data_IF_053729508666
#
_entry.id   IF_053729508666
#
_cell.length_a   1.000
_cell.length_b   1.000
_cell.length_c   1.000
_cell.angle_alpha   90.00
_cell.angle_beta   90.00
_cell.angle_gamma   90.00
#
_symmetry.space_group_name_H-M   'P 1'
#
loop_
_entity.id
_entity.type
_entity.pdbx_description
1 polymer ?
#
# COMPACT_ATOMS: atom_id res chain seq x y z
N UNK A 1 -20.90 16.75 -4.90
CA UNK A 1 -20.29 16.16 -4.07
C UNK A 1 -18.97 15.30 -4.18
N UNK A 2 -17.85 15.57 -3.47
CA UNK A 2 -16.51 14.97 -4.08
C UNK A 2 -15.81 13.72 -3.30
N UNK A 3 -16.11 13.67 -2.03
CA UNK A 3 -16.28 12.25 -1.31
C UNK A 3 -17.25 11.79 -0.82
N UNK A 4 -17.76 10.48 -0.78
CA UNK A 4 -18.77 9.75 0.07
C UNK A 4 -18.03 8.78 0.39
N UNK A 5 -18.32 9.03 1.90
CA UNK A 5 -17.55 7.42 2.67
C UNK A 5 -19.34 6.60 3.14
N UNK A 6 -19.23 5.61 2.64
CA UNK A 6 -20.38 4.31 3.33
C UNK A 6 -19.31 3.20 4.29
N UNK A 7 -18.76 3.78 4.94
CA UNK A 7 -17.77 2.97 5.94
C UNK A 7 -18.74 2.25 7.18
N UNK A 8 -18.31 1.26 7.58
CA UNK A 8 -19.39 0.38 8.25
C UNK A 8 -21.26 0.62 8.09
N UNK A 9 -21.15 0.85 6.85
CA UNK A 9 -23.01 1.04 6.91
C UNK A 9 -23.14 -0.36 5.96
N UNK A 10 -24.42 -0.70 6.11
CA UNK A 10 -25.08 -1.94 5.55
C UNK A 10 -25.00 -1.29 3.54
N UNK A 11 -24.45 -1.89 3.08
CA UNK A 11 -24.76 -1.29 1.73
C UNK A 11 -25.30 -2.20 0.66
N UNK A 12 -26.40 -2.04 0.49
CA UNK A 12 -27.26 -3.21 -1.15
C UNK A 12 -26.86 -2.79 -2.39
N UNK A 13 -27.29 -3.47 -2.87
CA UNK A 13 -27.78 -3.17 -4.33
C UNK A 13 -27.92 -2.15 -4.68
N UNK A 14 -29.52 -1.59 -4.41
CA UNK A 14 -29.80 -0.08 -4.72
C UNK A 14 -29.09 0.68 -4.07
N UNK A 15 -28.13 1.05 -3.01
CA UNK A 15 -26.89 2.10 -2.91
C UNK A 15 -25.81 2.20 -3.85
N UNK A 16 -25.85 0.63 -4.50
CA UNK A 16 -24.62 0.79 -5.42
C UNK A 16 -25.32 1.25 -6.77
N UNK A 17 -26.95 1.50 -7.49
CA UNK A 17 -27.60 2.02 -8.09
C UNK A 17 -27.05 3.16 -7.99
N UNK A 18 -27.85 3.91 -6.72
CA UNK A 18 -27.82 5.07 -6.62
C UNK A 18 -26.40 6.00 -6.90
N UNK A 19 -25.27 5.35 -6.76
CA UNK A 19 -23.99 5.48 -6.86
C UNK A 19 -23.77 6.14 -8.39
N UNK A 20 -24.57 5.33 -8.87
CA UNK A 20 -24.29 5.85 -10.79
C UNK A 20 -24.52 7.33 -10.89
N UNK A 21 -25.73 8.05 -10.09
CA UNK A 21 -25.88 9.50 -10.13
C UNK A 21 -24.85 10.52 -10.25
N UNK A 22 -23.82 10.26 -8.97
CA UNK A 22 -22.89 11.08 -9.11
C UNK A 22 -22.22 11.25 -10.12
N UNK A 23 -21.73 12.89 -10.24
CA UNK A 23 -21.29 13.37 -11.52
C UNK A 23 -19.55 13.26 -11.50
N UNK A 24 -19.15 13.99 -10.22
CA UNK A 24 -18.01 14.31 -9.68
C UNK A 24 -17.30 14.12 -8.37
N UNK A 25 -17.58 12.64 -8.44
CA UNK A 25 -17.38 11.80 -7.02
C UNK A 25 -15.49 11.99 -7.18
N UNK A 26 -14.61 12.04 -6.49
CA UNK A 26 -13.23 11.97 -6.26
C UNK A 26 -12.67 10.91 -5.30
N UNK A 27 -13.96 11.00 -4.02
CA UNK A 27 -13.11 9.91 -3.36
C UNK A 27 -14.65 8.96 -3.05
N UNK A 28 -14.24 7.69 -2.92
CA UNK A 28 -15.11 6.63 -2.47
C UNK A 28 -14.82 5.95 -1.02
N UNK A 29 -15.39 5.65 -0.44
CA UNK A 29 -14.49 4.44 0.85
C UNK A 29 -16.03 3.55 0.91
N UNK A 30 -15.73 2.50 1.04
CA UNK A 30 -16.63 1.49 0.92
C UNK A 30 -15.67 0.37 2.15
N UNK A 31 -14.84 0.92 3.00
CA UNK A 31 -14.56 -0.16 3.87
C UNK A 31 -15.46 -0.23 4.98
N UNK A 32 -15.23 -1.53 5.71
CA UNK A 32 -15.47 -2.21 7.17
C UNK A 32 -17.34 -2.30 6.43
N UNK A 33 -18.00 -2.62 5.63
CA UNK A 33 -18.47 -2.82 4.92
C UNK A 33 -19.32 -3.80 6.16
N UNK A 34 -20.69 -4.00 6.78
CA UNK A 34 -20.99 -4.95 7.38
C UNK A 34 -22.13 -5.99 6.93
N UNK A 35 -22.47 -5.53 5.41
CA UNK A 35 -23.28 -6.41 4.56
C UNK A 35 -22.81 -6.80 3.06
N UNK A 36 -22.92 -7.70 2.55
CA UNK A 36 -23.23 -8.09 0.93
C UNK A 36 -23.10 -7.34 0.48
N UNK A 37 -21.96 -6.86 -0.41
CA UNK A 37 -21.96 -5.67 -1.22
C UNK A 37 -21.74 -6.43 -2.68
N UNK A 38 -22.29 -6.00 -3.52
CA UNK A 38 -22.34 -6.25 -5.11
C UNK A 38 -22.31 -5.60 -6.13
N UNK A 39 -21.55 -5.44 -6.88
CA UNK A 39 -21.24 -4.83 -7.97
C UNK A 39 -22.13 -5.16 -9.11
N UNK A 40 -22.62 -4.00 -9.42
CA UNK A 40 -23.33 -4.37 -10.62
C UNK A 40 -22.72 -4.08 -12.49
N UNK A 41 -22.55 -5.44 -13.45
CA UNK A 41 -22.02 -5.31 -14.08
C UNK A 41 -22.31 -4.28 -15.03
N UNK A 42 -23.33 -3.99 -15.26
CA UNK A 42 -24.30 -3.09 -16.04
C UNK A 42 -24.66 -1.78 -17.22
N UNK A 43 -23.66 -1.08 -16.16
CA UNK A 43 -23.80 0.21 -16.27
C UNK A 43 -22.73 0.89 -15.73
N UNK A 44 -21.70 1.80 -16.48
CA UNK A 44 -20.98 2.45 -16.03
C UNK A 44 -21.48 3.64 -15.15
N UNK A 45 -20.24 4.37 -13.88
CA UNK A 45 -20.09 5.19 -13.37
C UNK A 45 -19.97 6.53 -13.87
N UNK A 46 -21.03 7.73 -13.99
CA UNK A 46 -20.82 8.74 -14.24
C UNK A 46 -19.66 9.85 -13.77
N UNK A 47 -18.65 9.17 -13.00
CA UNK A 47 -17.94 9.64 -12.09
C UNK A 47 -16.15 9.00 -12.55
N UNK A 48 -16.24 8.19 -13.94
CA UNK A 48 -14.95 7.45 -14.09
C UNK A 48 -14.19 8.16 -14.10
N UNK A 49 -14.01 9.37 -14.57
CA UNK A 49 -12.91 10.22 -15.22
C UNK A 49 -12.86 11.43 -13.86
N UNK A 50 -13.40 11.24 -12.77
CA UNK A 50 -13.13 12.09 -11.89
C UNK A 50 -12.69 11.16 -10.35
N UNK A 51 -12.77 10.59 -10.44
CA UNK A 51 -12.52 9.55 -8.73
C UNK A 51 -10.90 9.00 -8.82
N UNK A 52 -10.60 9.88 -7.55
CA UNK A 52 -8.97 9.88 -7.83
C UNK A 52 -8.92 8.90 -6.43
N UNK A 53 -9.41 8.48 -5.75
CA UNK A 53 -9.16 7.66 -4.61
C UNK A 53 -10.22 6.91 -4.22
N UNK A 54 -9.63 5.23 -3.90
CA UNK A 54 -11.34 4.50 -3.57
C UNK A 54 -10.31 3.38 -2.08
N UNK A 55 -10.92 3.50 -1.14
CA UNK A 55 -11.08 2.75 0.05
C UNK A 55 -12.26 1.52 0.15
N UNK A 56 -11.60 -0.01 0.08
CA UNK A 56 -12.37 -1.33 0.27
C UNK A 56 -11.57 -2.00 0.83
N UNK A 57 -10.54 -1.35 2.26
CA UNK A 57 -10.40 -2.29 3.24
C UNK A 57 -11.11 -3.36 4.00
N UNK A 58 -10.88 -4.27 4.60
CA UNK A 58 -11.74 -4.87 5.58
C UNK A 58 -13.47 -5.04 4.36
N UNK A 59 -12.91 -5.41 2.97
CA UNK A 59 -13.59 -5.81 2.34
C UNK A 59 -14.21 -7.33 1.83
N UNK A 60 -14.39 -7.92 3.23
CA UNK A 60 -14.60 -9.12 3.38
C UNK A 60 -16.00 -9.93 3.13
N UNK A 61 -17.13 -9.03 2.96
CA UNK A 61 -18.66 -8.95 2.58
C UNK A 61 -18.67 -8.10 0.87
N UNK A 62 -17.88 -7.83 0.34
CA UNK A 62 -17.72 -7.43 -1.10
C UNK A 62 -17.42 -8.92 -1.94
N UNK A 63 -19.14 -8.88 -2.63
CA UNK A 63 -19.58 -10.02 -3.74
C UNK A 63 -19.30 -10.04 -4.87
N UNK A 64 -19.30 -10.64 -6.09
CA UNK A 64 -18.86 -10.63 -7.18
C UNK A 64 -17.30 -10.62 -7.87
N UNK A 65 -17.04 -9.60 -9.10
CA UNK A 65 -16.32 -9.43 -9.77
C UNK A 65 -15.62 -7.94 -9.61
N UNK A 66 -15.01 -7.54 -8.41
CA UNK A 66 -14.36 -6.20 -7.60
C UNK A 66 -13.45 -5.53 -8.78
N UNK A 67 -13.04 -6.66 -9.99
CA UNK A 67 -12.07 -6.08 -11.18
C UNK A 67 -13.08 -5.28 -11.76
N UNK A 68 -14.20 -6.21 -12.29
CA UNK A 68 -14.67 -4.84 -13.64
C UNK A 68 -15.27 -3.58 -12.69
N UNK A 69 -15.34 -3.49 -11.39
CA UNK A 69 -15.88 -2.52 -10.91
C UNK A 69 -15.22 -1.41 -11.12
N UNK A 70 -13.35 -1.84 -10.60
CA UNK A 70 -12.32 -0.65 -10.36
C UNK A 70 -11.77 -0.78 -11.67
N UNK A 71 -11.90 -1.21 -12.57
CA UNK A 71 -11.23 -1.24 -14.53
C UNK A 71 -12.26 -0.19 -15.01
N UNK A 72 -13.14 0.63 -14.45
CA UNK A 72 -13.80 1.98 -14.95
C UNK A 72 -13.46 3.37 -14.85
N UNK A 73 -12.75 3.28 -13.76
CA UNK A 73 -11.95 4.51 -13.16
C UNK A 73 -10.36 4.54 -13.49
N UNK A 74 -10.48 5.69 -14.68
CA UNK A 74 -9.26 5.70 -14.81
C UNK A 74 -8.15 6.43 -14.69
N UNK A 75 -8.96 7.53 -14.09
CA UNK A 75 -8.03 8.60 -13.53
C UNK A 75 -7.91 8.21 -11.81
N UNK A 76 -7.78 6.62 -11.61
CA UNK A 76 -7.40 6.43 -10.22
C UNK A 76 -6.16 6.44 -9.67
N UNK A 77 -5.87 7.44 -9.09
CA UNK A 77 -4.40 7.66 -7.95
C UNK A 77 -4.15 6.84 -7.09
N UNK A 78 -5.13 6.80 -5.81
CA UNK A 78 -5.01 6.42 -4.63
C UNK A 78 -6.08 4.87 -4.71
N UNK A 79 -5.70 3.68 -3.83
CA UNK A 79 -6.46 2.66 -3.40
C UNK A 79 -5.87 1.71 -2.21
N UNK A 80 -6.53 1.79 -1.17
CA UNK A 80 -6.79 0.94 0.02
C UNK A 80 -7.26 -0.30 -0.30
N UNK A 81 -6.58 -1.00 -0.03
CA UNK A 81 -6.96 -3.04 0.07
C UNK A 81 -6.49 -3.42 1.17
N UNK A 82 -6.64 -2.91 2.12
CA UNK A 82 -5.81 -3.36 3.62
C UNK A 82 -7.04 -4.34 4.14
N UNK A 83 -6.53 -5.51 4.63
CA UNK A 83 -7.06 -6.52 4.90
C UNK A 83 -8.05 -7.40 4.03
N UNK A 84 -7.87 -7.56 2.90
CA UNK A 84 -9.07 -7.67 1.99
C UNK A 84 -8.79 -9.43 1.51
N UNK A 85 -9.81 -9.85 1.30
CA UNK A 85 -10.12 -11.17 0.26
C UNK A 85 -9.99 -11.08 -0.92
N UNK A 86 -9.97 -10.05 -1.43
CA UNK A 86 -9.99 -9.90 -3.03
C UNK A 86 -8.30 -8.95 -3.61
N UNK A 87 -7.50 -9.19 -2.27
CA UNK A 87 -6.04 -8.35 -2.22
C UNK A 87 -5.53 -9.35 -4.02
N UNK A 88 -5.98 -10.44 -4.11
CA UNK A 88 -4.84 -11.49 -4.93
C UNK A 88 -5.20 -10.89 -6.34
N UNK A 89 -7.33 -10.53 -6.87
CA UNK A 89 -7.90 -10.22 -8.12
C UNK A 89 -7.20 -9.15 -8.45
N UNK A 90 -7.38 -8.30 -7.56
CA UNK A 90 -6.77 -6.65 -7.53
C UNK A 90 -5.37 -6.35 -7.69
N UNK A 91 -4.47 -7.14 -6.80
CA UNK A 91 -2.93 -7.13 -7.44
C UNK A 91 -2.30 -7.92 -9.06
N UNK A 92 -3.34 -8.87 -9.45
CA UNK A 92 -3.19 -9.27 -10.69
C UNK A 92 -3.71 -8.26 -11.64
N UNK A 93 -4.83 -7.44 -11.39
CA UNK A 93 -5.33 -6.51 -12.07
C UNK A 93 -4.11 -5.52 -12.45
N UNK A 94 -4.33 -5.01 -11.21
CA UNK A 94 -2.91 -4.05 -11.02
C UNK A 94 -1.95 -4.06 -11.99
N UNK A 95 -1.41 -5.49 -11.99
CA UNK A 95 0.04 -5.71 -13.14
C UNK A 95 -0.38 -5.76 -14.17
N UNK A 96 -1.68 -5.64 -14.87
CA UNK A 96 -1.27 -6.04 -16.51
C UNK A 96 -2.77 -5.07 -16.63
N UNK A 97 -3.28 -4.49 -15.76
CA UNK A 97 -4.06 -3.31 -16.61
C UNK A 97 -3.63 -2.15 -16.91
N UNK A 98 -3.50 -1.52 -17.81
CA UNK A 98 -3.29 0.06 -18.09
C UNK A 98 -4.07 1.34 -17.54
N UNK A 99 -5.21 1.33 -16.72
CA UNK A 99 -5.51 2.07 -16.25
C UNK A 99 -5.15 2.05 -14.75
N UNK A 100 -4.88 1.22 -14.40
CA UNK A 100 -4.03 1.21 -12.98
C UNK A 100 -2.24 2.13 -13.08
N UNK A 101 -1.56 2.10 -14.15
CA UNK A 101 -0.47 3.05 -14.40
C UNK A 101 -0.54 4.10 -13.80
N UNK A 102 -1.47 4.77 -13.54
CA UNK A 102 -2.23 5.77 -12.62
C UNK A 102 -1.80 6.01 -11.59
N UNK A 103 -2.00 4.90 -10.72
CA UNK A 103 -1.99 4.64 -9.46
C UNK A 103 -0.53 4.82 -8.42
N UNK A 104 -0.63 5.68 -8.02
CA UNK A 104 0.70 6.80 -7.69
C UNK A 104 1.08 6.11 -5.91
N UNK A 105 -0.71 5.61 -4.97
CA UNK A 105 -0.02 5.46 -3.65
C UNK A 105 -1.09 4.22 -3.63
N UNK A 106 -0.49 3.04 -2.94
CA UNK A 106 -0.95 1.67 -2.66
C UNK A 106 -0.77 1.39 -1.01
N UNK A 107 -2.21 1.27 -0.53
CA UNK A 107 -1.88 0.91 0.91
C UNK A 107 -2.69 -0.59 0.60
N UNK A 108 -1.78 -2.08 1.05
CA UNK A 108 -2.39 -3.09 1.52
C UNK A 108 -1.53 -3.74 2.64
N UNK A 109 -1.71 -3.14 3.47
CA UNK A 109 -1.64 -3.26 4.97
C UNK A 109 -2.29 -4.58 5.48
N UNK A 110 -1.82 -5.28 6.26
CA UNK A 110 -2.86 -6.52 7.08
C UNK A 110 -3.22 -7.65 6.05
N UNK A 111 -2.57 -7.50 4.71
CA UNK A 111 -2.67 -9.19 3.96
C UNK A 111 -1.43 -10.05 4.15
N UNK A 112 -1.85 -11.05 4.14
CA UNK A 112 -1.20 -12.25 4.08
C UNK A 112 -0.40 -12.27 2.42
N UNK A 113 0.46 -12.47 2.04
CA UNK A 113 1.01 -12.71 0.56
C UNK A 113 1.29 -13.81 0.51
N UNK A 114 1.09 -14.34 -1.23
CA UNK A 114 2.13 -15.18 -1.59
C UNK A 114 3.71 -14.42 -2.20
N UNK A 115 4.31 -15.40 -2.77
CA UNK A 115 5.45 -15.08 -3.30
C UNK A 115 5.08 -14.37 -5.05
N UNK A 116 4.00 -14.79 -5.38
CA UNK A 116 3.41 -14.44 -6.94
C UNK A 116 2.73 -13.41 -6.60
N UNK A 117 2.27 -12.74 -5.26
CA UNK A 117 1.92 -11.92 -5.81
C UNK A 117 2.81 -10.67 -5.35
N UNK A 118 3.50 -10.73 -4.37
CA UNK A 118 4.76 -9.78 -4.65
C UNK A 118 5.78 -9.39 -5.94
N UNK A 119 5.48 -10.90 -6.52
CA UNK A 119 6.19 -10.44 -7.77
C UNK A 119 5.36 -9.43 -8.70
N UNK A 120 3.86 -9.38 -8.84
CA UNK A 120 3.03 -8.87 -9.50
C UNK A 120 2.91 -7.39 -8.72
N UNK A 121 3.34 -6.83 -7.37
CA UNK A 121 3.54 -5.76 -6.90
C UNK A 121 4.68 -5.30 -7.11
N UNK A 122 5.88 -6.00 -7.58
CA UNK A 122 7.20 -5.20 -7.97
C UNK A 122 6.89 -4.57 -9.25
N UNK A 123 6.12 -4.93 -10.16
CA UNK A 123 5.70 -4.78 -11.42
C UNK A 123 5.17 -3.20 -11.06
N UNK A 124 4.69 -2.61 -9.89
CA UNK A 124 4.24 -1.26 -10.27
C UNK A 124 5.32 -0.05 -10.10
N UNK A 125 5.48 0.06 -11.75
CA UNK A 125 6.63 1.17 -11.95
C UNK A 125 6.32 2.96 -11.16
N UNK A 126 5.23 3.03 -10.99
CA UNK A 126 4.72 4.80 -10.74
C UNK A 126 3.92 4.78 -9.46
N UNK A 127 4.43 3.65 -8.91
CA UNK A 127 3.93 3.78 -7.57
C UNK A 127 5.22 4.76 -6.55
N UNK A 128 4.35 5.91 -6.08
CA UNK A 128 5.05 6.75 -4.93
C UNK A 128 4.77 6.95 -3.72
N UNK A 129 3.60 5.99 -2.72
CA UNK A 129 3.28 5.75 -1.79
C UNK A 129 3.24 3.97 -1.80
N UNK A 130 3.96 3.46 -0.76
CA UNK A 130 3.39 2.02 -0.45
C UNK A 130 3.34 1.86 1.39
N UNK A 131 2.01 1.65 1.66
CA UNK A 131 1.78 1.15 3.10
C UNK A 131 1.58 -0.28 2.88
N UNK A 132 2.74 -1.53 3.75
CA UNK A 132 2.31 -2.66 3.51
C UNK A 132 2.52 -3.13 4.82
N UNK A 133 2.11 -4.41 4.91
CA UNK A 133 2.62 -5.39 6.12
C UNK A 133 2.96 -6.41 5.15
N UNK A 134 4.19 -6.89 5.85
CA UNK A 134 5.30 -8.02 4.77
C UNK A 134 5.62 -8.90 5.66
N UNK A 135 5.21 -10.38 5.48
CA UNK A 135 6.09 -11.26 6.32
C UNK A 135 7.46 -11.54 5.73
N UNK A 136 8.43 -11.89 6.49
CA UNK A 136 9.83 -12.03 6.42
C UNK A 136 10.55 -13.44 5.85
N UNK A 137 9.24 -14.19 6.17
CA UNK A 137 9.58 -16.03 5.77
C UNK A 137 8.85 -15.20 3.89
N UNK A 138 7.87 -15.24 3.74
CA UNK A 138 7.28 -14.64 2.57
C UNK A 138 8.44 -14.14 1.68
N UNK A 139 8.96 -13.00 1.81
CA UNK A 139 9.69 -11.72 1.73
C UNK A 139 11.40 -12.66 1.30
N UNK A 140 11.33 -13.41 2.12
CA UNK A 140 12.93 -14.45 1.81
C UNK A 140 12.79 -15.16 0.87
N UNK A 141 11.54 -16.11 0.33
CA UNK A 141 11.32 -16.62 -0.41
C UNK A 141 10.95 -15.75 -1.97
N UNK A 142 10.31 -14.31 -1.97
CA UNK A 142 10.55 -13.85 -2.97
C UNK A 142 12.01 -13.43 -3.14
N UNK A 143 12.63 -13.20 -2.95
CA UNK A 143 14.16 -13.06 -3.07
C UNK A 143 15.24 -13.77 -3.42
N UNK A 144 14.58 -15.19 -3.03
CA UNK A 144 14.90 -16.31 -3.35
C UNK A 144 14.65 -16.66 -5.28
N UNK A 145 13.45 -16.98 -5.27
CA UNK A 145 12.88 -17.07 -6.54
C UNK A 145 13.04 -15.64 -7.69
N UNK A 146 12.38 -14.35 -7.39
CA UNK A 146 12.15 -13.33 -8.40
C UNK A 146 13.35 -12.17 -8.10
N UNK A 147 14.30 -12.07 -6.86
CA UNK A 147 15.58 -11.35 -7.13
C UNK A 147 15.00 -10.23 -6.28
N UNK A 148 15.39 -8.87 -6.43
CA UNK A 148 14.74 -7.55 -5.80
C UNK A 148 13.74 -7.19 -5.95
N UNK A 149 12.90 -6.60 -4.86
CA UNK A 149 11.70 -5.71 -5.24
C UNK A 149 12.41 -4.37 -5.20
N UNK A 150 11.89 -3.33 -5.95
CA UNK A 150 12.37 -2.11 -6.81
C UNK A 150 11.38 -1.17 -7.12
N UNK A 151 11.18 -0.14 -6.53
CA UNK A 151 10.43 0.81 -7.45
C UNK A 151 10.66 2.41 -7.49
N UNK A 152 10.76 2.58 -8.80
CA UNK A 152 11.57 3.34 -9.74
C UNK A 152 11.03 5.38 -8.73
N UNK A 153 9.91 4.91 -8.68
CA UNK A 153 9.25 6.19 -8.20
C UNK A 153 9.21 6.52 -6.68
N UNK A 154 9.54 5.54 -6.17
CA UNK A 154 9.19 5.43 -4.56
C UNK A 154 9.83 6.70 -3.45
N UNK A 155 9.15 7.69 -3.22
CA UNK A 155 9.24 8.32 -2.14
C UNK A 155 8.72 8.19 -0.71
N UNK A 156 7.56 7.19 -0.38
CA UNK A 156 7.13 6.71 1.03
C UNK A 156 7.22 5.72 0.86
N UNK A 157 7.67 4.89 1.70
CA UNK A 157 7.80 3.64 2.63
C UNK A 157 7.10 3.44 3.79
N UNK A 158 6.16 2.67 3.93
CA UNK A 158 5.44 2.80 5.48
C UNK A 158 4.97 1.18 5.85
N UNK A 159 5.87 0.62 6.17
CA UNK A 159 5.85 -0.76 7.29
C UNK A 159 4.68 -0.63 8.37
N UNK A 160 3.85 -1.41 8.80
CA UNK A 160 2.97 -1.66 9.31
C UNK A 160 2.44 -3.44 10.13
N UNK A 161 2.58 -3.18 11.50
CA UNK A 161 2.78 -4.83 11.54
C UNK A 161 4.13 -5.81 11.43
N UNK A 162 5.07 -5.32 11.22
CA UNK A 162 6.63 -5.93 10.61
C UNK A 162 7.04 -6.06 11.00
N UNK A 163 7.90 -7.32 11.13
CA UNK A 163 9.37 -7.70 12.45
C UNK A 163 10.01 -7.75 10.89
N UNK A 164 10.99 -6.48 10.99
CA UNK A 164 11.93 -5.93 9.98
C UNK A 164 13.13 -6.73 10.33
N UNK A 165 13.67 -7.73 9.30
CA UNK A 165 14.39 -8.54 9.25
C UNK A 165 16.33 -7.26 8.18
N UNK A 166 16.95 -8.49 8.27
CA UNK A 166 18.38 -7.97 7.05
C UNK A 166 17.64 -7.94 5.95
N UNK A 167 17.11 -8.73 5.48
CA UNK A 167 16.12 -8.89 3.93
C UNK A 167 15.25 -7.95 3.98
N UNK A 168 14.33 -7.61 4.37
CA UNK A 168 13.52 -6.30 4.73
C UNK A 168 13.56 -5.05 4.68
N UNK A 169 15.31 -5.04 5.14
CA UNK A 169 16.17 -3.83 5.15
C UNK A 169 16.86 -3.61 3.91
N UNK A 170 17.06 -4.82 3.56
CA UNK A 170 17.92 -4.77 1.79
C UNK A 170 16.99 -3.91 1.21
N UNK A 171 15.39 -4.57 1.50
CA UNK A 171 14.65 -3.94 0.48
C UNK A 171 14.36 -2.21 0.23
N UNK A 172 14.52 -2.17 1.56
CA UNK A 172 14.42 -0.48 2.25
C UNK A 172 15.57 0.33 1.32
N UNK A 173 17.00 -0.01 1.15
CA UNK A 173 17.90 -0.11 0.36
C UNK A 173 17.98 0.36 -0.94
N UNK A 174 17.19 -0.19 -1.49
CA UNK A 174 16.86 -0.32 -3.02
C UNK A 174 16.51 0.79 -3.53
N UNK A 175 15.41 1.23 -3.07
CA UNK A 175 14.30 2.30 -2.95
C UNK A 175 15.58 3.59 -3.06
N UNK A 176 16.15 3.92 -3.79
CA UNK A 176 16.63 4.99 -4.09
C UNK A 176 16.13 6.47 -4.25
N UNK A 177 14.87 6.07 -4.53
CA UNK A 177 14.02 7.77 -5.05
C UNK A 177 13.32 8.12 -3.16
N UNK A 178 13.59 6.81 -2.23
CA UNK A 178 12.94 7.34 -1.45
C UNK A 178 13.22 8.63 -0.17
N UNK A 179 11.99 9.26 0.74
CA UNK A 179 12.41 10.53 1.18
C UNK A 179 11.36 10.11 2.52
N UNK A 180 10.46 9.28 2.61
CA UNK A 180 10.42 9.02 4.03
C UNK A 180 9.66 7.50 4.31
N UNK A 181 10.47 7.21 5.29
CA UNK A 181 10.16 5.98 5.82
C UNK A 181 9.66 5.58 7.08
N UNK A 182 8.68 4.96 7.05
CA UNK A 182 8.06 4.89 8.45
C UNK A 182 7.78 3.27 8.85
N UNK A 183 7.77 3.29 10.17
CA UNK A 183 7.88 2.18 10.77
C UNK A 183 6.68 2.17 11.89
N UNK A 184 5.24 1.38 11.70
CA UNK A 184 4.22 1.46 12.67
C UNK A 184 4.05 0.19 13.23
N UNK A 185 3.63 0.31 14.02
CA UNK A 185 3.82 -1.29 15.09
C UNK A 185 4.42 -2.07 14.65
N UNK A 186 5.64 -2.02 14.40
CA UNK A 186 6.52 -3.18 13.88
C UNK A 186 7.63 -3.48 14.77
N UNK A 187 8.51 -4.21 14.76
CA UNK A 187 9.99 -4.24 15.29
C UNK A 187 10.57 -4.81 14.34
N UNK A 188 12.18 -3.93 15.58
CA UNK A 188 13.58 -3.67 15.17
C UNK A 188 14.47 -4.73 15.85
N UNK A 189 14.79 -5.83 16.03
CA UNK A 189 15.43 -6.33 17.04
C UNK A 189 16.66 -6.92 16.77
N UNK A 190 16.97 -7.15 15.73
CA UNK A 190 18.17 -7.52 15.02
C UNK A 190 19.43 -6.69 14.62
N UNK A 191 20.34 -6.72 14.82
CA UNK A 191 21.62 -6.38 14.49
C UNK A 191 21.78 -5.49 13.23
N UNK A 192 21.38 -5.69 11.79
CA UNK A 192 21.73 -5.72 10.74
C UNK A 192 21.93 -4.22 10.21
N UNK A 193 21.56 -3.15 11.44
CA UNK A 193 21.44 -2.10 10.32
C UNK A 193 22.82 -1.69 10.13
N UNK A 194 23.05 -1.59 8.68
CA UNK A 194 24.16 -1.31 7.70
C UNK A 194 24.32 0.67 7.71
N UNK A 195 25.65 0.89 7.90
CA UNK A 195 26.35 2.30 8.03
C UNK A 195 25.84 2.78 6.82
N UNK A 196 25.73 2.00 5.60
CA UNK A 196 25.42 2.47 4.34
C UNK A 196 24.05 3.91 3.91
N UNK A 197 23.14 3.32 5.04
CA UNK A 197 21.88 4.34 4.41
C UNK A 197 21.92 5.92 3.89
N UNK A 198 23.24 6.52 4.41
CA UNK A 198 23.05 7.78 3.68
C UNK A 198 23.90 7.69 1.88
N UNK A 199 24.49 6.55 2.01
CA UNK A 199 24.62 6.66 0.67
C UNK A 199 23.94 5.87 -0.09
N UNK A 200 23.16 4.63 0.24
CA UNK A 200 21.95 3.98 -0.63
C UNK A 200 20.97 4.96 -0.48
N UNK A 201 20.79 5.86 0.34
CA UNK A 201 19.00 6.76 -0.02
C UNK A 201 19.66 7.84 0.30
N UNK A 202 20.09 8.39 -0.34
CA UNK A 202 20.92 9.76 -0.48
C UNK A 202 19.34 10.85 -0.47
N UNK A 203 18.07 10.63 -0.67
CA UNK A 203 16.75 11.52 -1.14
C UNK A 203 16.52 11.54 0.16
N UNK A 204 16.38 10.57 1.32
CA UNK A 204 16.35 10.29 2.52
C UNK A 204 16.14 11.54 3.30
N UNK A 205 14.78 11.74 3.60
CA UNK A 205 14.81 12.91 4.81
C UNK A 205 14.45 12.86 6.51
N UNK A 206 13.24 11.83 5.98
CA UNK A 206 12.65 11.38 6.94
C UNK A 206 12.41 9.81 7.41
N UNK A 207 12.66 9.50 8.91
CA UNK A 207 12.19 7.89 9.24
C UNK A 207 11.61 8.32 10.30
N UNK A 208 10.35 8.04 10.68
CA UNK A 208 9.11 7.91 11.44
C UNK A 208 9.26 6.46 12.08
N UNK A 209 9.25 6.18 13.40
CA UNK A 209 9.09 5.06 14.51
C UNK A 209 7.76 5.46 15.27
N UNK A 210 6.62 4.78 14.86
CA UNK A 210 4.88 5.01 15.43
C UNK A 210 5.00 3.73 16.34
N UNK A 211 5.27 3.89 17.62
CA UNK A 211 4.35 2.23 18.65
C UNK A 211 5.68 1.21 18.25
N UNK A 212 6.91 1.82 17.57
CA UNK A 212 7.53 0.68 17.12
C UNK A 212 8.65 -0.01 18.16
N UNK A 213 9.33 -0.93 18.39
CA UNK A 213 10.00 -1.41 19.16
C UNK A 213 11.10 -1.86 18.57
N UNK A 214 12.07 -1.04 19.35
CA UNK A 214 13.94 -1.37 18.83
C UNK A 214 14.91 -1.01 19.72
N UNK A 215 15.85 -2.00 19.14
CA UNK A 215 16.95 -2.65 19.98
C UNK A 215 17.85 -1.39 20.71
N UNK A 216 17.92 -1.10 21.81
CA UNK A 216 19.00 0.23 21.95
C UNK A 216 19.93 0.20 21.25
N UNK A 217 20.48 -0.57 20.33
CA UNK A 217 21.90 -0.32 19.76
C UNK A 217 21.59 -0.22 18.23
N UNK A 218 20.70 -0.12 17.74
CA UNK A 218 19.98 0.16 16.49
C UNK A 218 19.64 1.83 16.81
N UNK A 219 18.68 1.46 17.35
CA UNK A 219 18.46 3.64 18.39
C UNK A 219 19.26 4.17 18.46
N UNK A 220 20.60 3.51 18.62
CA UNK A 220 21.85 4.71 18.77
C UNK A 220 22.44 4.60 17.42
N UNK A 221 22.47 4.09 16.67
CA UNK A 221 22.98 4.07 15.20
C UNK A 221 22.27 5.11 14.64
N UNK A 222 20.88 5.06 14.84
CA UNK A 222 19.86 5.96 13.79
C UNK A 222 20.32 7.35 13.80
N UNK A 223 20.43 7.69 15.63
CA UNK A 223 20.63 8.70 16.02
C UNK A 223 21.66 9.32 15.37
N UNK A 224 22.58 9.07 14.50
CA UNK A 224 23.64 9.66 13.58
C UNK A 224 23.58 10.04 12.83
N UNK A 225 22.15 9.38 12.03
CA UNK A 225 21.62 9.89 10.40
C UNK A 225 21.24 11.36 10.64
N UNK A 226 21.68 11.93 12.03
CA UNK A 226 21.25 13.55 11.90
C UNK A 226 22.12 14.14 11.38
N UNK A 227 23.83 13.34 11.16
CA UNK A 227 24.72 14.00 10.46
C UNK A 227 24.54 14.03 8.88
N UNK A 228 23.90 13.22 8.54
CA UNK A 228 23.50 13.64 7.10
C UNK A 228 22.41 14.10 6.66
N UNK A 229 21.43 15.17 7.70
CA UNK A 229 20.35 16.21 7.29
C UNK A 229 18.95 14.94 7.47
N UNK A 230 19.31 13.55 8.13
CA UNK A 230 18.06 13.18 7.98
C UNK A 230 17.22 13.29 9.63
N UNK A 231 15.89 13.50 9.35
CA UNK A 231 15.66 13.46 10.93
C UNK A 231 14.65 12.35 11.27
N UNK A 232 14.95 11.73 12.51
CA UNK A 232 14.45 10.19 13.12
C UNK A 232 13.40 10.74 14.11
N UNK A 233 12.67 10.15 14.23
CA UNK A 233 11.46 10.42 15.04
C UNK A 233 10.99 9.15 16.15
N UNK A 234 10.96 9.20 16.90
CA UNK A 234 10.32 7.88 17.88
C UNK A 234 9.07 8.30 18.50
N UNK A 235 7.76 7.82 18.48
CA UNK A 235 6.64 8.39 18.58
C UNK A 235 6.08 7.19 19.71
#
# INVERSE_FOLDING_TARGET
MQTLALSKCSVNSAVMESLKEFTHLKTLKLCDLTQGLKFSSDRKYLFEYSLISIDISNSEFIQGDITIFLKQFKCLKKLRISNSKHKKEILELIAVDSNFFSLEELDITENIFSVYELDRLSQMKNLKCLLITLDDSIYKDFVSQMGKMYFENMNKLVFINTDINKEIFQLILEQTSLIDLSFKNSKLTNDFFPISIPVSLEKLKHIYFINTTISTEIKRKLMCLKFYDITVSFQ
#
